data_IF_438054847124
#
_entry.id   IF_438054847124
#
_cell.length_a   1.000
_cell.length_b   1.000
_cell.length_c   1.000
_cell.angle_alpha   90.00
_cell.angle_beta   90.00
_cell.angle_gamma   90.00
#
_symmetry.space_group_name_H-M   'P 1'
#
loop_
_entity.id
_entity.type
_entity.pdbx_description
1 polymer ?
2 polymer ?
3 polymer ?
4 non-polymer ?
5 non-polymer ?
6 water ?
#
loop_
_entity_poly.entity_id
_entity_poly.type
_entity_poly.pdbx_seq_one_letter_code
_entity_poly.pdbx_strand_id
2 'polyribonucleotide' 'GCGCCAGAACU' ?
3 'polyribonucleotide' '(GTP)GCACCAUUGCACUCCGGUGCCAGUUGACGAGGUGGGGUUUAUCGAGAUUUCGGCGGAUGACUCCCGGUUGUUCAUCACAACCGCAAGCUUUUACUUAAAUCAUUAAGGUGACUUAGUGGACAAAGGUGAAAGUGUGAUGA' ?
#
# COMPACT_ATOMS: atom_id res chain seq x y z
N UNK A 7 69.89 17.23 11.21
CA UNK A 7 70.16 16.95 9.78
C UNK A 7 68.88 16.57 9.02
N UNK A 8 68.98 15.61 8.08
CA UNK A 8 67.82 15.13 7.33
C UNK A 8 67.00 14.09 8.11
N UNK A 9 65.73 13.93 7.73
CA UNK A 9 64.82 13.03 8.41
C UNK A 9 63.66 12.60 7.51
N UNK A 10 63.10 11.42 7.81
CA UNK A 10 61.91 10.91 7.11
C UNK A 10 60.69 11.79 7.35
N UNK A 11 60.65 12.44 8.51
CA UNK A 11 59.54 13.33 8.87
C UNK A 11 59.95 14.80 8.76
N UNK A 12 59.05 15.61 8.21
CA UNK A 12 59.24 17.06 8.15
C UNK A 12 58.35 17.78 9.16
N UNK A 13 58.91 18.78 9.83
CA UNK A 13 58.17 19.60 10.79
C UNK A 13 57.63 20.86 10.10
N UNK A 14 56.31 21.03 10.14
CA UNK A 14 55.67 22.19 9.53
C UNK A 14 55.03 23.08 10.59
N UNK A 15 55.30 24.38 10.51
CA UNK A 15 54.67 25.36 11.40
C UNK A 15 54.16 26.59 10.63
N UNK A 16 53.61 27.56 11.37
CA UNK A 16 52.96 28.75 10.80
C UNK A 16 51.70 28.42 9.99
N UNK A 17 50.97 27.40 10.44
CA UNK A 17 49.72 26.99 9.80
C UNK A 17 48.53 27.69 10.44
N UNK A 18 47.46 27.85 9.66
CA UNK A 18 46.22 28.47 10.14
C UNK A 18 45.54 27.60 11.18
N UNK A 19 45.35 28.16 12.37
CA UNK A 19 44.85 27.42 13.53
C UNK A 19 43.34 27.27 13.55
N UNK A 20 42.65 28.09 12.75
CA UNK A 20 41.19 28.08 12.66
C UNK A 20 40.62 26.87 11.92
N UNK A 21 41.48 26.08 11.32
CA UNK A 21 41.07 24.90 10.56
C UNK A 21 41.11 23.66 11.45
N UNK A 22 40.03 22.88 11.40
CA UNK A 22 39.88 21.69 12.25
C UNK A 22 40.80 20.53 11.88
N UNK A 23 41.03 19.65 12.87
CA UNK A 23 42.05 18.61 12.85
C UNK A 23 42.11 17.76 11.57
N UNK A 24 40.97 17.25 11.12
CA UNK A 24 40.95 16.32 10.00
C UNK A 24 40.97 17.01 8.63
N UNK A 25 40.40 18.21 8.58
CA UNK A 25 40.38 19.00 7.34
C UNK A 25 41.78 19.42 6.94
N UNK A 26 42.60 19.78 7.93
CA UNK A 26 44.00 20.15 7.71
C UNK A 26 44.80 18.92 7.26
N UNK A 27 44.57 17.80 7.94
CA UNK A 27 45.23 16.53 7.64
C UNK A 27 44.98 16.06 6.21
N UNK A 28 43.76 16.30 5.72
CA UNK A 28 43.39 15.91 4.36
C UNK A 28 43.88 16.89 3.30
N UNK A 29 43.92 18.17 3.65
CA UNK A 29 44.42 19.21 2.74
C UNK A 29 45.95 19.18 2.60
N UNK A 30 46.63 18.70 3.64
CA UNK A 30 48.08 18.54 3.61
C UNK A 30 48.47 17.35 2.76
N UNK A 31 47.66 16.30 2.79
CA UNK A 31 47.90 15.10 1.97
C UNK A 31 47.69 15.41 0.49
N UNK A 32 46.84 16.40 0.22
CA UNK A 32 46.51 16.84 -1.14
C UNK A 32 47.72 17.38 -1.91
N UNK A 33 48.71 17.87 -1.17
CA UNK A 33 49.88 18.50 -1.78
C UNK A 33 51.14 17.65 -1.68
N UNK A 34 51.33 17.00 -0.53
CA UNK A 34 52.55 16.25 -0.24
C UNK A 34 52.54 14.82 -0.79
N UNK A 35 51.48 14.45 -1.51
CA UNK A 35 51.36 13.11 -2.07
C UNK A 35 52.24 12.90 -3.31
N UNK A 36 52.56 13.99 -4.00
CA UNK A 36 53.36 13.94 -5.22
C UNK A 36 54.84 13.62 -4.98
N UNK A 37 55.36 14.04 -3.82
CA UNK A 37 56.77 13.86 -3.49
C UNK A 37 57.12 12.41 -3.15
N UNK A 38 56.11 11.68 -2.66
CA UNK A 38 56.28 10.30 -2.22
C UNK A 38 55.12 9.88 -1.33
N UNK A 39 54.99 8.58 -1.08
CA UNK A 39 53.86 8.08 -0.29
C UNK A 39 53.99 8.43 1.19
N UNK A 40 52.94 9.05 1.72
CA UNK A 40 52.91 9.49 3.12
C UNK A 40 52.38 8.37 4.01
N UNK A 41 53.11 8.11 5.10
CA UNK A 41 52.69 7.12 6.08
C UNK A 41 51.58 7.69 6.97
N UNK A 42 51.84 8.85 7.58
CA UNK A 42 50.88 9.51 8.44
C UNK A 42 51.18 11.00 8.59
N UNK A 43 50.13 11.79 8.80
CA UNK A 43 50.26 13.21 9.11
C UNK A 43 49.66 13.45 10.49
N UNK A 44 50.50 13.83 11.45
CA UNK A 44 50.05 14.01 12.84
C UNK A 44 49.77 15.47 13.20
N UNK A 45 48.50 15.75 13.46
CA UNK A 45 48.03 17.11 13.78
C UNK A 45 47.32 17.13 15.13
N UNK A 46 47.67 18.12 15.95
CA UNK A 46 47.05 18.32 17.27
C UNK A 46 46.70 19.80 17.47
N UNK A 47 45.58 20.05 18.15
CA UNK A 47 45.09 21.41 18.33
C UNK A 47 45.35 21.97 19.74
N UNK A 48 46.25 21.32 20.47
CA UNK A 48 46.62 21.76 21.82
C UNK A 48 47.45 23.05 21.78
N UNK A 49 47.51 23.74 22.90
CA UNK A 49 48.25 25.00 23.02
C UNK A 49 49.70 24.88 22.55
N UNK A 50 50.30 23.73 22.83
CA UNK A 50 51.71 23.48 22.52
C UNK A 50 51.93 22.95 21.10
N UNK A 51 50.87 22.44 20.46
CA UNK A 51 50.99 21.77 19.17
C UNK A 51 50.14 22.33 18.02
N UNK A 52 49.35 23.36 18.29
CA UNK A 52 48.50 23.97 17.26
C UNK A 52 49.32 24.76 16.23
N UNK A 53 48.83 24.76 14.99
CA UNK A 53 49.54 25.41 13.89
C UNK A 53 50.79 24.64 13.47
N UNK A 54 50.82 23.36 13.83
CA UNK A 54 51.95 22.47 13.53
C UNK A 54 51.48 21.14 12.96
N UNK A 55 52.30 20.55 12.10
CA UNK A 55 51.99 19.28 11.46
C UNK A 55 53.25 18.46 11.21
N UNK A 56 53.13 17.15 11.38
CA UNK A 56 54.23 16.22 11.13
C UNK A 56 53.87 15.26 10.01
N UNK A 57 54.39 15.53 8.81
CA UNK A 57 54.19 14.64 7.67
C UNK A 57 55.32 13.62 7.64
N UNK A 58 54.96 12.35 7.71
CA UNK A 58 55.94 11.26 7.78
C UNK A 58 56.05 10.52 6.44
N UNK A 59 57.18 10.73 5.77
CA UNK A 59 57.45 10.06 4.50
C UNK A 59 58.17 8.74 4.72
N UNK A 60 57.99 7.81 3.76
CA UNK A 60 58.69 6.53 3.80
C UNK A 60 60.17 6.70 3.43
N UNK A 61 60.43 7.58 2.46
CA UNK A 61 61.79 7.85 2.00
C UNK A 61 62.24 9.26 2.39
N UNK A 62 63.54 9.43 2.60
CA UNK A 62 64.12 10.73 2.93
C UNK A 62 64.14 11.65 1.70
N UNK A 63 64.29 11.05 0.52
CA UNK A 63 64.30 11.79 -0.74
C UNK A 63 62.99 12.55 -0.96
N UNK A 64 61.88 11.96 -0.50
CA UNK A 64 60.56 12.56 -0.61
C UNK A 64 60.36 13.71 0.38
N UNK A 65 61.08 13.65 1.49
CA UNK A 65 61.05 14.70 2.50
C UNK A 65 61.83 15.94 2.06
N UNK A 66 62.99 15.71 1.44
CA UNK A 66 63.85 16.79 0.95
C UNK A 66 63.18 17.56 -0.19
N UNK A 67 62.57 16.83 -1.12
CA UNK A 67 61.82 17.43 -2.23
C UNK A 67 60.64 18.26 -1.76
N UNK A 68 59.99 17.80 -0.69
CA UNK A 68 58.85 18.50 -0.08
C UNK A 68 59.31 19.76 0.65
N UNK A 69 60.46 19.67 1.33
CA UNK A 69 61.03 20.80 2.05
C UNK A 69 61.50 21.91 1.10
N UNK A 70 62.05 21.51 -0.04
CA UNK A 70 62.55 22.44 -1.05
C UNK A 70 61.44 23.16 -1.82
N UNK A 71 60.36 22.43 -2.12
CA UNK A 71 59.32 22.92 -3.01
C UNK A 71 58.19 23.68 -2.30
N UNK A 72 57.83 23.24 -1.10
CA UNK A 72 56.68 23.79 -0.39
C UNK A 72 57.04 24.88 0.63
N UNK A 73 58.31 25.25 0.69
CA UNK A 73 58.78 26.28 1.62
C UNK A 73 58.19 27.63 1.24
N UNK A 74 57.57 28.30 2.22
CA UNK A 74 56.98 29.61 2.01
C UNK A 74 55.69 29.62 1.21
N UNK A 75 55.14 28.44 0.95
CA UNK A 75 53.90 28.30 0.18
C UNK A 75 52.69 28.74 1.00
N UNK A 76 51.85 29.62 0.41
CA UNK A 76 50.63 30.09 1.06
C UNK A 76 49.57 28.99 1.17
N UNK A 77 49.27 28.61 2.41
CA UNK A 77 48.35 27.53 2.71
C UNK A 77 47.39 28.01 3.79
N UNK A 78 46.11 28.13 3.41
CA UNK A 78 45.09 28.76 4.26
C UNK A 78 45.49 30.19 4.63
N UNK A 79 45.76 31.00 3.61
CA UNK A 79 46.15 32.41 3.75
C UNK A 79 47.45 32.65 4.56
N UNK A 80 48.22 31.59 4.80
CA UNK A 80 49.45 31.69 5.58
C UNK A 80 50.62 30.92 4.94
N UNK A 81 51.79 31.56 4.83
CA UNK A 81 53.00 30.93 4.27
C UNK A 81 53.58 29.83 5.17
N UNK A 82 53.83 28.66 4.59
CA UNK A 82 54.31 27.50 5.34
C UNK A 82 55.79 27.60 5.71
N UNK A 83 56.14 27.09 6.89
CA UNK A 83 57.52 27.03 7.33
C UNK A 83 57.87 25.57 7.62
N UNK A 84 58.78 25.02 6.82
CA UNK A 84 59.10 23.59 6.88
C UNK A 84 60.55 23.33 7.30
N UNK A 85 60.71 22.51 8.33
CA UNK A 85 62.01 22.01 8.76
C UNK A 85 61.97 20.49 8.76
N UNK A 86 63.13 19.86 8.97
CA UNK A 86 63.17 18.43 9.23
C UNK A 86 62.80 18.19 10.70
N UNK A 87 62.39 16.97 11.01
CA UNK A 87 62.12 16.58 12.40
C UNK A 87 63.43 16.44 13.16
N UNK A 88 63.47 16.98 14.38
CA UNK A 88 64.66 16.92 15.23
C UNK A 88 65.05 15.49 15.57
N UNK A 89 64.05 14.65 15.83
CA UNK A 89 64.24 13.22 16.06
C UNK A 89 63.30 12.42 15.18
N UNK A 90 63.58 11.12 15.02
CA UNK A 90 62.75 10.23 14.22
C UNK A 90 61.37 10.01 14.84
N UNK A 91 60.39 9.70 14.00
CA UNK A 91 59.04 9.37 14.45
C UNK A 91 58.95 7.93 14.94
N UNK A 92 57.92 7.64 15.75
CA UNK A 92 57.75 6.31 16.36
C UNK A 92 57.49 5.19 15.35
N UNK A 93 56.94 5.54 14.18
CA UNK A 93 56.72 4.57 13.11
C UNK A 93 58.02 4.28 12.34
N UNK A 94 58.95 5.24 12.37
CA UNK A 94 60.24 5.12 11.71
C UNK A 94 61.28 4.47 12.63
N UNK A 95 61.35 4.95 13.87
CA UNK A 95 62.30 4.45 14.87
C UNK A 95 62.00 3.02 15.30
N UNK A 96 60.72 2.72 15.50
CA UNK A 96 60.28 1.37 15.91
C UNK A 96 59.62 0.63 14.75
N UNK D 7 37.10 37.23 -22.84
CA UNK D 7 38.44 36.66 -22.50
C UNK D 7 38.54 36.32 -21.02
N UNK D 8 38.82 37.34 -20.17
CA UNK D 8 38.91 37.13 -18.72
C UNK D 8 37.54 37.10 -18.05
N UNK D 9 37.46 36.39 -16.92
CA UNK D 9 36.19 36.19 -16.22
C UNK D 9 36.39 36.19 -14.70
N UNK D 10 35.30 36.42 -13.97
CA UNK D 10 35.30 36.36 -12.51
C UNK D 10 35.47 34.93 -12.02
N UNK D 11 35.08 33.97 -12.87
CA UNK D 11 35.13 32.55 -12.55
C UNK D 11 36.26 31.88 -13.33
N UNK D 12 36.95 30.95 -12.68
CA UNK D 12 37.99 30.16 -13.33
C UNK D 12 37.57 28.69 -13.49
N UNK D 13 37.90 28.11 -14.63
CA UNK D 13 37.58 26.73 -14.94
C UNK D 13 38.81 25.83 -14.74
N UNK D 14 38.70 24.91 -13.79
CA UNK D 14 39.79 23.97 -13.51
C UNK D 14 39.39 22.56 -13.90
N UNK D 15 40.24 21.87 -14.65
CA UNK D 15 40.05 20.46 -14.96
C UNK D 15 41.33 19.65 -14.72
N UNK D 16 41.31 18.37 -15.11
CA UNK D 16 42.41 17.43 -14.87
C UNK D 16 42.61 17.15 -13.36
N UNK D 17 41.53 17.24 -12.60
CA UNK D 17 41.55 16.98 -11.17
C UNK D 17 41.28 15.51 -10.87
N UNK D 18 41.76 15.05 -9.71
CA UNK D 18 41.55 13.66 -9.28
C UNK D 18 40.09 13.38 -8.98
N UNK D 19 39.56 12.31 -9.58
CA UNK D 19 38.15 11.97 -9.50
C UNK D 19 37.81 11.06 -8.30
N UNK D 20 38.84 10.55 -7.63
CA UNK D 20 38.66 9.68 -6.47
C UNK D 20 38.35 10.44 -5.18
N UNK D 21 38.51 11.77 -5.21
CA UNK D 21 38.29 12.60 -4.04
C UNK D 21 36.85 13.11 -4.00
N UNK D 22 36.21 12.96 -2.83
CA UNK D 22 34.81 13.33 -2.65
C UNK D 22 34.53 14.83 -2.74
N UNK D 23 33.28 15.15 -3.05
CA UNK D 23 32.83 16.52 -3.36
C UNK D 23 33.35 17.58 -2.38
N UNK D 24 33.02 17.42 -1.09
CA UNK D 24 33.30 18.46 -0.10
C UNK D 24 34.78 18.55 0.31
N UNK D 25 35.50 17.43 0.25
CA UNK D 25 36.94 17.43 0.55
C UNK D 25 37.71 18.21 -0.52
N UNK D 26 37.33 18.00 -1.78
CA UNK D 26 37.91 18.72 -2.91
C UNK D 26 37.59 20.21 -2.82
N UNK D 27 36.38 20.51 -2.37
CA UNK D 27 35.91 21.89 -2.22
C UNK D 27 36.69 22.67 -1.16
N UNK D 28 37.07 21.97 -0.09
CA UNK D 28 37.80 22.59 1.02
C UNK D 28 39.31 22.67 0.78
N UNK D 29 39.84 21.72 0.01
CA UNK D 29 41.25 21.70 -0.34
C UNK D 29 41.59 22.73 -1.42
N UNK D 30 40.61 23.05 -2.26
CA UNK D 30 40.77 24.09 -3.28
C UNK D 30 40.69 25.48 -2.66
N UNK D 31 39.87 25.62 -1.63
CA UNK D 31 39.74 26.88 -0.88
C UNK D 31 41.03 27.16 -0.11
N UNK D 32 41.70 26.09 0.32
CA UNK D 32 42.95 26.17 1.07
C UNK D 32 44.07 26.90 0.32
N UNK D 33 44.02 26.83 -1.01
CA UNK D 33 45.06 27.40 -1.85
C UNK D 33 44.62 28.73 -2.49
N UNK D 34 43.41 28.74 -3.05
CA UNK D 34 42.92 29.90 -3.80
C UNK D 34 42.42 31.06 -2.93
N UNK D 35 42.38 30.86 -1.62
CA UNK D 35 41.91 31.90 -0.70
C UNK D 35 42.88 33.07 -0.57
N UNK D 36 44.15 32.84 -0.92
CA UNK D 36 45.17 33.88 -0.87
C UNK D 36 44.99 34.95 -1.95
N UNK D 37 44.63 34.52 -3.16
CA UNK D 37 44.54 35.41 -4.33
C UNK D 37 43.44 36.46 -4.20
N UNK D 38 42.39 36.11 -3.48
CA UNK D 38 41.22 36.97 -3.28
C UNK D 38 40.12 36.18 -2.62
N UNK D 39 39.11 36.86 -2.11
CA UNK D 39 38.01 36.18 -1.44
C UNK D 39 37.13 35.42 -2.43
N UNK D 40 36.88 34.16 -2.12
CA UNK D 40 36.09 33.28 -2.97
C UNK D 40 34.63 33.33 -2.55
N UNK D 41 33.74 33.47 -3.53
CA UNK D 41 32.31 33.50 -3.27
C UNK D 41 31.72 32.09 -3.16
N UNK D 42 32.06 31.24 -4.14
CA UNK D 42 31.58 29.85 -4.17
C UNK D 42 32.48 28.98 -5.05
N UNK D 43 32.63 27.71 -4.64
CA UNK D 43 33.32 26.70 -5.45
C UNK D 43 32.31 25.64 -5.88
N UNK D 44 32.21 25.43 -7.19
CA UNK D 44 31.24 24.49 -7.76
C UNK D 44 31.88 23.17 -8.19
N UNK D 45 31.67 22.14 -7.39
CA UNK D 45 32.21 20.80 -7.66
C UNK D 45 31.07 19.81 -7.90
N UNK D 46 31.18 19.08 -9.01
CA UNK D 46 30.23 18.02 -9.34
C UNK D 46 30.99 16.73 -9.64
N UNK D 47 30.34 15.59 -9.43
CA UNK D 47 30.96 14.28 -9.67
C UNK D 47 30.23 13.48 -10.75
N UNK D 48 29.42 14.17 -11.55
CA UNK D 48 28.68 13.55 -12.64
C UNK D 48 29.59 13.24 -13.83
N UNK D 49 29.14 12.35 -14.71
CA UNK D 49 29.87 11.95 -15.92
C UNK D 49 30.42 13.14 -16.70
N UNK D 50 29.59 14.16 -16.88
CA UNK D 50 29.92 15.34 -17.67
C UNK D 50 30.78 16.34 -16.90
N UNK D 51 30.76 16.28 -15.57
CA UNK D 51 31.35 17.34 -14.74
C UNK D 51 32.40 16.89 -13.71
N UNK D 52 32.78 15.62 -13.73
CA UNK D 52 33.78 15.09 -12.79
C UNK D 52 35.21 15.52 -13.16
N UNK D 53 36.05 15.67 -12.14
CA UNK D 53 37.42 16.14 -12.31
C UNK D 53 37.49 17.60 -12.70
N UNK D 54 36.43 18.34 -12.38
CA UNK D 54 36.32 19.76 -12.75
C UNK D 54 35.91 20.62 -11.57
N UNK D 55 36.22 21.91 -11.66
CA UNK D 55 35.89 22.88 -10.62
C UNK D 55 35.56 24.25 -11.19
N UNK D 56 34.73 25.00 -10.47
CA UNK D 56 34.42 26.38 -10.80
C UNK D 56 34.59 27.26 -9.57
N UNK D 57 35.77 27.88 -9.46
CA UNK D 57 36.05 28.79 -8.36
C UNK D 57 35.64 30.21 -8.76
N UNK D 58 34.73 30.79 -7.99
CA UNK D 58 34.19 32.12 -8.30
C UNK D 58 34.80 33.19 -7.39
N UNK D 59 35.64 34.04 -7.97
CA UNK D 59 36.22 35.18 -7.27
C UNK D 59 35.36 36.42 -7.46
N UNK D 60 35.41 37.31 -6.47
CA UNK D 60 34.66 38.57 -6.54
C UNK D 60 35.28 39.55 -7.55
N UNK D 61 36.60 39.50 -7.68
CA UNK D 61 37.33 40.35 -8.62
C UNK D 61 38.03 39.53 -9.70
N UNK D 62 38.10 40.10 -10.89
CA UNK D 62 38.77 39.45 -12.03
C UNK D 62 40.29 39.46 -11.85
N UNK D 63 40.78 40.48 -11.15
CA UNK D 63 42.20 40.60 -10.81
C UNK D 63 42.69 39.41 -9.98
N UNK D 64 41.83 38.94 -9.07
CA UNK D 64 42.11 37.75 -8.26
C UNK D 64 42.02 36.46 -9.08
N UNK D 65 41.14 36.47 -10.09
CA UNK D 65 40.95 35.31 -10.96
C UNK D 65 42.13 35.10 -11.90
N UNK D 66 42.70 36.20 -12.38
CA UNK D 66 43.85 36.15 -13.30
C UNK D 66 45.12 35.66 -12.59
N UNK D 67 45.36 36.21 -11.39
CA UNK D 67 46.51 35.84 -10.58
C UNK D 67 46.51 34.37 -10.17
N UNK D 68 45.32 33.82 -9.96
CA UNK D 68 45.13 32.42 -9.62
C UNK D 68 45.43 31.53 -10.81
N UNK D 69 45.07 32.00 -12.01
CA UNK D 69 45.29 31.27 -13.25
C UNK D 69 46.77 31.15 -13.59
N UNK D 70 47.53 32.22 -13.33
CA UNK D 70 48.96 32.28 -13.65
C UNK D 70 49.82 31.47 -12.70
N UNK D 71 49.49 31.54 -11.41
CA UNK D 71 50.32 30.94 -10.35
C UNK D 71 50.08 29.45 -10.16
N UNK D 72 48.82 29.02 -10.22
CA UNK D 72 48.46 27.64 -9.93
C UNK D 72 48.35 26.75 -11.17
N UNK D 73 48.64 27.32 -12.33
CA UNK D 73 48.67 26.58 -13.59
C UNK D 73 49.70 25.47 -13.50
N UNK D 74 49.25 24.23 -13.68
CA UNK D 74 50.13 23.05 -13.63
C UNK D 74 50.58 22.65 -12.25
N UNK D 75 49.88 23.13 -11.21
CA UNK D 75 50.21 22.79 -9.83
C UNK D 75 49.75 21.39 -9.46
N UNK D 76 50.67 20.54 -8.99
CA UNK D 76 50.35 19.17 -8.58
C UNK D 76 49.37 19.13 -7.42
N UNK D 77 48.17 18.62 -7.69
CA UNK D 77 47.07 18.60 -6.73
C UNK D 77 46.43 17.21 -6.73
N UNK D 78 46.58 16.50 -5.61
CA UNK D 78 46.20 15.09 -5.50
C UNK D 78 46.88 14.24 -6.58
N UNK D 79 48.21 14.36 -6.65
CA UNK D 79 49.05 13.63 -7.63
C UNK D 79 48.84 14.02 -9.09
N UNK D 80 47.99 15.03 -9.33
CA UNK D 80 47.66 15.47 -10.69
C UNK D 80 47.83 16.98 -10.90
N UNK D 81 48.62 17.38 -11.92
CA UNK D 81 48.80 18.78 -12.30
C UNK D 81 47.53 19.43 -12.84
N UNK D 82 47.19 20.59 -12.31
CA UNK D 82 45.95 21.28 -12.63
C UNK D 82 45.98 21.96 -14.01
N UNK D 83 44.81 22.16 -14.58
CA UNK D 83 44.66 22.85 -15.86
C UNK D 83 43.61 23.93 -15.70
N UNK D 84 44.06 25.19 -15.62
CA UNK D 84 43.17 26.31 -15.36
C UNK D 84 42.93 27.15 -16.60
N UNK D 85 41.64 27.41 -16.87
CA UNK D 85 41.19 28.31 -17.92
C UNK D 85 40.22 29.32 -17.31
N UNK D 86 39.80 30.30 -18.10
CA UNK D 86 38.70 31.18 -17.70
C UNK D 86 37.38 30.51 -18.02
N UNK D 87 36.32 30.95 -17.34
CA UNK D 87 34.97 30.50 -17.65
C UNK D 87 34.52 31.14 -18.96
N UNK D 88 33.96 30.34 -19.85
CA UNK D 88 33.47 30.80 -21.15
C UNK D 88 32.38 31.87 -21.00
N UNK D 89 31.46 31.63 -20.06
CA UNK D 89 30.39 32.57 -19.77
C UNK D 89 30.43 33.00 -18.30
N UNK D 90 29.68 34.06 -17.96
CA UNK D 90 29.56 34.52 -16.59
C UNK D 90 28.75 33.55 -15.74
N UNK D 91 29.15 33.39 -14.47
CA UNK D 91 28.42 32.56 -13.52
C UNK D 91 27.13 33.25 -13.08
N UNK D 92 26.19 32.47 -12.55
CA UNK D 92 24.88 32.97 -12.15
C UNK D 92 24.93 34.00 -11.01
N UNK D 93 25.86 33.83 -10.08
CA UNK D 93 26.02 34.74 -8.95
C UNK D 93 26.56 36.11 -9.38
N UNK D 94 27.29 36.14 -10.49
CA UNK D 94 27.89 37.36 -11.02
C UNK D 94 26.97 38.02 -12.06
N UNK D 95 26.48 37.24 -13.01
CA UNK D 95 25.59 37.73 -14.07
C UNK D 95 24.26 38.24 -13.54
N UNK D 96 23.78 37.62 -12.45
CA UNK D 96 22.54 38.03 -11.80
C UNK D 96 22.78 38.51 -10.37
N UNK G 7 -48.64 -3.94 21.81
CA UNK G 7 -49.49 -5.14 21.58
C UNK G 7 -49.51 -5.54 20.11
N UNK G 8 -50.61 -5.21 19.40
CA UNK G 8 -50.76 -5.57 17.99
C UNK G 8 -50.08 -4.60 17.03
N UNK G 9 -49.57 -5.14 15.92
CA UNK G 9 -48.82 -4.36 14.92
C UNK G 9 -49.22 -4.75 13.50
N UNK G 10 -49.03 -3.81 12.57
CA UNK G 10 -49.22 -4.07 11.14
C UNK G 10 -48.28 -5.17 10.64
N UNK G 11 -47.09 -5.22 11.22
CA UNK G 11 -46.06 -6.18 10.86
C UNK G 11 -46.02 -7.33 11.87
N UNK G 12 -45.74 -8.52 11.37
CA UNK G 12 -45.56 -9.70 12.22
C UNK G 12 -44.12 -10.22 12.14
N UNK G 13 -43.58 -10.62 13.30
CA UNK G 13 -42.22 -11.14 13.37
C UNK G 13 -42.22 -12.67 13.34
N UNK G 14 -41.58 -13.22 12.32
CA UNK G 14 -41.49 -14.66 12.14
C UNK G 14 -40.06 -15.15 12.34
N UNK G 15 -39.88 -16.13 13.22
CA UNK G 15 -38.59 -16.78 13.41
C UNK G 15 -38.72 -18.31 13.42
N UNK G 16 -37.61 -19.00 13.72
CA UNK G 16 -37.52 -20.46 13.67
C UNK G 16 -37.62 -21.00 12.23
N UNK G 17 -37.15 -20.20 11.28
CA UNK G 17 -37.15 -20.56 9.86
C UNK G 17 -35.87 -21.30 9.47
N UNK G 18 -35.98 -22.19 8.48
CA UNK G 18 -34.84 -22.93 7.97
C UNK G 18 -33.87 -22.00 7.25
N UNK G 19 -32.63 -21.97 7.75
CA UNK G 19 -31.62 -21.02 7.27
C UNK G 19 -30.99 -21.40 5.94
N UNK G 20 -31.14 -22.67 5.54
CA UNK G 20 -30.55 -23.18 4.30
C UNK G 20 -31.19 -22.60 3.03
N UNK G 21 -32.43 -22.13 3.14
CA UNK G 21 -33.17 -21.57 2.01
C UNK G 21 -32.75 -20.13 1.75
N UNK G 22 -32.40 -19.84 0.49
CA UNK G 22 -31.92 -18.51 0.09
C UNK G 22 -32.99 -17.41 0.19
N UNK G 23 -32.53 -16.16 0.17
CA UNK G 23 -33.34 -14.98 0.44
C UNK G 23 -34.64 -14.88 -0.38
N UNK G 24 -34.52 -15.02 -1.71
CA UNK G 24 -35.66 -14.81 -2.60
C UNK G 24 -36.64 -15.99 -2.63
N UNK G 25 -36.10 -17.20 -2.46
CA UNK G 25 -36.93 -18.42 -2.41
C UNK G 25 -37.84 -18.41 -1.18
N UNK G 26 -37.31 -17.93 -0.07
CA UNK G 26 -38.07 -17.79 1.17
C UNK G 26 -39.10 -16.68 1.07
N UNK G 27 -38.69 -15.55 0.47
CA UNK G 27 -39.53 -14.37 0.31
C UNK G 27 -40.82 -14.66 -0.46
N UNK G 28 -40.71 -15.46 -1.51
CA UNK G 28 -41.84 -15.77 -2.38
C UNK G 28 -42.71 -16.90 -1.83
N UNK G 29 -42.06 -17.87 -1.16
CA UNK G 29 -42.76 -18.99 -0.54
C UNK G 29 -43.64 -18.55 0.63
N UNK G 30 -43.18 -17.54 1.37
CA UNK G 30 -43.95 -16.94 2.44
C UNK G 30 -45.11 -16.13 1.89
N UNK G 31 -44.90 -15.51 0.72
CA UNK G 31 -45.93 -14.74 0.05
C UNK G 31 -47.06 -15.65 -0.47
N UNK G 32 -46.73 -16.91 -0.71
CA UNK G 32 -47.68 -17.91 -1.20
C UNK G 32 -48.79 -18.23 -0.20
N UNK G 33 -48.47 -18.13 1.09
CA UNK G 33 -49.39 -18.52 2.15
C UNK G 33 -50.11 -17.33 2.79
N UNK G 34 -49.36 -16.26 3.04
CA UNK G 34 -49.88 -15.08 3.74
C UNK G 34 -50.71 -14.14 2.86
N UNK G 35 -50.96 -14.56 1.62
CA UNK G 35 -51.74 -13.76 0.68
C UNK G 35 -53.26 -13.86 0.92
N UNK G 36 -53.67 -14.88 1.66
CA UNK G 36 -55.09 -15.11 1.95
C UNK G 36 -55.64 -14.22 3.07
N UNK G 37 -54.78 -13.81 3.99
CA UNK G 37 -55.17 -13.00 5.13
C UNK G 37 -55.41 -11.54 4.74
N UNK G 38 -54.60 -11.06 3.80
CA UNK G 38 -54.71 -9.70 3.29
C UNK G 38 -53.58 -9.38 2.33
N UNK G 39 -53.58 -8.17 1.77
CA UNK G 39 -52.54 -7.76 0.83
C UNK G 39 -51.23 -7.42 1.55
N UNK G 40 -50.16 -8.11 1.16
CA UNK G 40 -48.84 -7.91 1.74
C UNK G 40 -48.15 -6.74 1.05
N UNK G 41 -47.56 -5.85 1.85
CA UNK G 41 -46.83 -4.71 1.30
C UNK G 41 -45.39 -5.09 0.94
N UNK G 42 -44.68 -5.72 1.88
CA UNK G 42 -43.30 -6.17 1.66
C UNK G 42 -42.86 -7.20 2.71
N UNK G 43 -41.99 -8.11 2.30
CA UNK G 43 -41.42 -9.11 3.20
C UNK G 43 -39.90 -8.92 3.30
N UNK G 44 -39.42 -8.64 4.51
CA UNK G 44 -38.00 -8.36 4.75
C UNK G 44 -37.26 -9.59 5.28
N UNK G 45 -36.31 -10.09 4.50
CA UNK G 45 -35.53 -11.27 4.85
C UNK G 45 -34.03 -10.99 4.74
N UNK G 46 -33.27 -11.37 5.76
CA UNK G 46 -31.82 -11.22 5.76
C UNK G 46 -31.12 -12.50 6.23
N UNK G 47 -29.87 -12.68 5.81
CA UNK G 47 -29.11 -13.90 6.12
C UNK G 47 -27.95 -13.64 7.08
N UNK G 48 -27.89 -12.43 7.65
CA UNK G 48 -26.84 -12.06 8.60
C UNK G 48 -26.95 -12.84 9.91
N UNK G 49 -25.84 -12.95 10.62
CA UNK G 49 -25.81 -13.63 11.92
C UNK G 49 -26.93 -13.20 12.85
N UNK G 50 -27.31 -11.92 12.76
CA UNK G 50 -28.31 -11.32 13.62
C UNK G 50 -29.73 -11.47 13.09
N UNK G 51 -29.87 -11.67 11.78
CA UNK G 51 -31.20 -11.67 11.14
C UNK G 51 -31.57 -12.94 10.36
N UNK G 52 -30.72 -13.95 10.41
CA UNK G 52 -30.98 -15.22 9.72
C UNK G 52 -32.07 -16.04 10.42
N UNK G 53 -32.89 -16.72 9.63
CA UNK G 53 -34.04 -17.46 10.14
C UNK G 53 -35.12 -16.55 10.67
N UNK G 54 -35.26 -15.38 10.05
CA UNK G 54 -36.24 -14.37 10.45
C UNK G 54 -36.87 -13.69 9.24
N UNK G 55 -38.12 -13.27 9.40
CA UNK G 55 -38.85 -12.59 8.33
C UNK G 55 -39.80 -11.54 8.91
N UNK G 56 -39.97 -10.44 8.18
CA UNK G 56 -40.85 -9.36 8.58
C UNK G 56 -41.90 -9.10 7.50
N UNK G 57 -43.06 -9.73 7.65
CA UNK G 57 -44.16 -9.58 6.71
C UNK G 57 -45.02 -8.37 7.11
N UNK G 58 -45.08 -7.39 6.23
CA UNK G 58 -45.80 -6.14 6.50
C UNK G 58 -47.19 -6.16 5.86
N UNK G 59 -48.22 -6.18 6.71
CA UNK G 59 -49.60 -6.11 6.26
C UNK G 59 -50.08 -4.67 6.31
N UNK G 60 -50.94 -4.31 5.35
CA UNK G 60 -51.53 -2.98 5.30
C UNK G 60 -52.58 -2.80 6.41
N UNK G 61 -53.14 -3.91 6.88
CA UNK G 61 -54.11 -3.91 7.97
C UNK G 61 -53.60 -4.75 9.15
N UNK G 62 -53.98 -4.34 10.36
CA UNK G 62 -53.63 -5.09 11.58
C UNK G 62 -54.51 -6.35 11.70
N UNK G 63 -55.73 -6.26 11.16
CA UNK G 63 -56.68 -7.37 11.17
C UNK G 63 -56.15 -8.61 10.44
N UNK G 64 -55.43 -8.38 9.34
CA UNK G 64 -54.79 -9.45 8.58
C UNK G 64 -53.56 -10.01 9.32
N UNK G 65 -52.88 -9.15 10.06
CA UNK G 65 -51.70 -9.55 10.83
C UNK G 65 -52.09 -10.41 12.04
N UNK G 66 -53.26 -10.11 12.62
CA UNK G 66 -53.79 -10.87 13.76
C UNK G 66 -54.22 -12.26 13.32
N UNK G 67 -54.92 -12.34 12.20
CA UNK G 67 -55.36 -13.61 11.62
C UNK G 67 -54.18 -14.49 11.20
N UNK G 68 -53.13 -13.84 10.70
CA UNK G 68 -51.89 -14.52 10.32
C UNK G 68 -51.18 -15.11 11.54
N UNK G 69 -51.12 -14.32 12.61
CA UNK G 69 -50.53 -14.75 13.87
C UNK G 69 -51.32 -15.90 14.50
N UNK G 70 -52.64 -15.83 14.39
CA UNK G 70 -53.53 -16.86 14.94
C UNK G 70 -53.46 -18.18 14.17
N UNK G 71 -53.36 -18.11 12.85
CA UNK G 71 -53.41 -19.30 12.00
C UNK G 71 -52.05 -19.97 11.78
N UNK G 72 -51.04 -19.17 11.45
CA UNK G 72 -49.76 -19.70 10.99
C UNK G 72 -48.76 -19.98 12.12
N UNK G 73 -49.22 -19.90 13.37
CA UNK G 73 -48.40 -20.21 14.52
C UNK G 73 -48.16 -21.71 14.63
N UNK G 74 -46.88 -22.10 14.60
CA UNK G 74 -46.48 -23.50 14.72
C UNK G 74 -46.50 -24.27 13.40
N UNK G 75 -46.81 -23.57 12.32
CA UNK G 75 -46.91 -24.18 10.99
C UNK G 75 -45.54 -24.61 10.45
N UNK G 76 -45.39 -25.90 10.11
CA UNK G 76 -44.16 -26.42 9.52
C UNK G 76 -43.88 -25.82 8.15
N UNK G 77 -42.75 -25.14 8.05
CA UNK G 77 -42.34 -24.44 6.84
C UNK G 77 -40.88 -24.75 6.59
N UNK G 78 -40.62 -25.54 5.54
CA UNK G 78 -39.31 -26.14 5.29
C UNK G 78 -38.82 -26.96 6.49
N UNK G 79 -39.65 -27.94 6.88
CA UNK G 79 -39.35 -28.90 7.96
C UNK G 79 -39.26 -28.30 9.39
N UNK G 80 -39.61 -27.03 9.53
CA UNK G 80 -39.53 -26.34 10.82
C UNK G 80 -40.82 -25.56 11.14
N UNK G 81 -41.35 -25.74 12.36
CA UNK G 81 -42.53 -24.99 12.81
C UNK G 81 -42.26 -23.49 12.93
N UNK G 82 -43.21 -22.68 12.48
CA UNK G 82 -43.06 -21.22 12.48
C UNK G 82 -43.45 -20.58 13.81
N UNK G 83 -42.60 -19.67 14.28
CA UNK G 83 -42.85 -18.93 15.51
C UNK G 83 -43.20 -17.48 15.16
N UNK G 84 -44.42 -17.08 15.50
CA UNK G 84 -44.91 -15.74 15.12
C UNK G 84 -45.28 -14.88 16.33
N UNK G 85 -44.73 -13.67 16.34
CA UNK G 85 -45.11 -12.64 17.30
C UNK G 85 -45.56 -11.41 16.51
N UNK G 86 -45.82 -10.31 17.22
CA UNK G 86 -45.97 -9.02 16.58
C UNK G 86 -44.62 -8.32 16.54
N UNK G 87 -44.47 -7.37 15.63
CA UNK G 87 -43.26 -6.56 15.57
C UNK G 87 -43.22 -5.63 16.78
N UNK G 88 -42.05 -5.55 17.42
CA UNK G 88 -41.85 -4.71 18.60
C UNK G 88 -42.18 -3.25 18.33
N UNK G 89 -41.76 -2.74 17.17
CA UNK G 89 -42.05 -1.38 16.74
C UNK G 89 -42.59 -1.40 15.31
N UNK G 90 -43.20 -0.28 14.90
CA UNK G 90 -43.70 -0.12 13.53
C UNK G 90 -42.55 -0.10 12.52
N UNK G 91 -42.83 -0.60 11.31
CA UNK G 91 -41.88 -0.56 10.21
C UNK G 91 -41.75 0.84 9.64
N UNK G 92 -40.75 1.04 8.78
CA UNK G 92 -40.50 2.35 8.15
C UNK G 92 -41.59 2.75 7.16
N UNK G 93 -42.18 1.76 6.49
CA UNK G 93 -43.25 2.01 5.52
C UNK G 93 -44.60 2.32 6.20
N UNK G 94 -44.76 1.85 7.44
CA UNK G 94 -45.99 2.06 8.20
C UNK G 94 -45.95 3.37 9.00
N UNK G 95 -44.81 3.62 9.66
CA UNK G 95 -44.61 4.83 10.44
C UNK G 95 -44.53 6.08 9.55
N UNK G 96 -43.68 6.02 8.53
CA UNK G 96 -43.51 7.12 7.59
C UNK G 96 -44.30 6.88 6.30
N UNK J 7 -57.97 -46.38 -7.24
CA UNK J 7 -58.42 -45.39 -6.22
C UNK J 7 -57.26 -44.56 -5.69
N UNK J 8 -56.55 -45.07 -4.67
CA UNK J 8 -55.39 -44.39 -4.07
C UNK J 8 -54.13 -44.53 -4.91
N UNK J 9 -53.25 -43.53 -4.84
CA UNK J 9 -52.04 -43.48 -5.66
C UNK J 9 -50.88 -42.77 -4.95
N UNK J 10 -49.65 -43.13 -5.33
CA UNK J 10 -48.43 -42.52 -4.79
C UNK J 10 -48.30 -41.05 -5.15
N UNK J 11 -48.76 -40.70 -6.36
CA UNK J 11 -48.73 -39.33 -6.85
C UNK J 11 -50.11 -38.68 -6.70
N UNK J 12 -50.13 -37.41 -6.27
CA UNK J 12 -51.37 -36.65 -6.17
C UNK J 12 -51.45 -35.56 -7.24
N UNK J 13 -52.65 -35.39 -7.78
CA UNK J 13 -52.93 -34.40 -8.82
C UNK J 13 -53.50 -33.13 -8.20
N UNK J 14 -52.84 -32.00 -8.47
CA UNK J 14 -53.25 -30.71 -7.92
C UNK J 14 -53.66 -29.75 -9.04
N UNK J 15 -54.86 -29.20 -8.95
CA UNK J 15 -55.32 -28.17 -9.89
C UNK J 15 -55.89 -26.93 -9.20
N UNK J 16 -56.44 -26.01 -9.99
CA UNK J 16 -56.91 -24.70 -9.51
C UNK J 16 -55.78 -23.82 -8.95
N UNK J 17 -54.57 -24.04 -9.47
CA UNK J 17 -53.39 -23.28 -9.05
C UNK J 17 -53.29 -21.97 -9.82
N UNK J 18 -52.65 -20.98 -9.21
CA UNK J 18 -52.45 -19.68 -9.84
C UNK J 18 -51.50 -19.78 -11.02
N UNK J 19 -51.98 -19.36 -12.18
CA UNK J 19 -51.25 -19.52 -13.45
C UNK J 19 -50.12 -18.50 -13.64
N UNK J 20 -50.23 -17.38 -12.94
CA UNK J 20 -49.26 -16.27 -13.05
C UNK J 20 -47.88 -16.61 -12.48
N UNK J 21 -47.84 -17.59 -11.58
CA UNK J 21 -46.60 -17.99 -10.90
C UNK J 21 -45.77 -18.92 -11.79
N UNK J 22 -44.49 -18.61 -11.92
CA UNK J 22 -43.58 -19.37 -12.79
C UNK J 22 -43.22 -20.76 -12.26
N UNK J 23 -42.90 -21.66 -13.19
CA UNK J 23 -42.70 -23.08 -12.94
C UNK J 23 -41.86 -23.39 -11.70
N UNK J 24 -40.65 -22.84 -11.64
CA UNK J 24 -39.69 -23.17 -10.58
C UNK J 24 -40.09 -22.62 -9.21
N UNK J 25 -40.73 -21.45 -9.20
CA UNK J 25 -41.25 -20.84 -7.98
C UNK J 25 -42.38 -21.69 -7.40
N UNK J 26 -43.29 -22.12 -8.27
CA UNK J 26 -44.41 -23.00 -7.89
C UNK J 26 -43.91 -24.36 -7.45
N UNK J 27 -42.86 -24.85 -8.10
CA UNK J 27 -42.25 -26.14 -7.77
C UNK J 27 -41.66 -26.16 -6.36
N UNK J 28 -41.03 -25.05 -5.96
CA UNK J 28 -40.39 -24.96 -4.65
C UNK J 28 -41.34 -24.52 -3.53
N UNK J 29 -42.39 -23.79 -3.89
CA UNK J 29 -43.41 -23.37 -2.94
C UNK J 29 -44.30 -24.53 -2.51
N UNK J 30 -44.48 -25.50 -3.41
CA UNK J 30 -45.22 -26.72 -3.10
C UNK J 30 -44.37 -27.71 -2.30
N UNK J 31 -43.05 -27.67 -2.52
CA UNK J 31 -42.12 -28.53 -1.79
C UNK J 31 -41.95 -28.07 -0.34
N UNK J 32 -42.23 -26.80 -0.09
CA UNK J 32 -42.12 -26.19 1.24
C UNK J 32 -43.18 -26.73 2.20
N UNK J 33 -44.37 -27.00 1.67
CA UNK J 33 -45.49 -27.46 2.49
C UNK J 33 -45.60 -28.98 2.52
N UNK J 34 -45.53 -29.61 1.35
CA UNK J 34 -45.77 -31.05 1.22
C UNK J 34 -44.65 -31.95 1.76
N UNK J 35 -43.63 -31.33 2.36
CA UNK J 35 -42.50 -32.07 2.91
C UNK J 35 -42.81 -32.72 4.27
N UNK J 36 -43.86 -32.22 4.94
CA UNK J 36 -44.23 -32.71 6.27
C UNK J 36 -44.96 -34.05 6.25
N UNK J 37 -45.65 -34.35 5.16
CA UNK J 37 -46.42 -35.58 5.02
C UNK J 37 -45.52 -36.79 4.78
N UNK J 38 -44.50 -36.58 3.94
CA UNK J 38 -43.49 -37.60 3.65
C UNK J 38 -42.39 -36.97 2.80
N UNK J 39 -41.51 -37.82 2.25
CA UNK J 39 -40.47 -37.34 1.36
C UNK J 39 -40.96 -37.27 -0.09
N UNK J 40 -40.68 -36.16 -0.75
CA UNK J 40 -41.13 -35.92 -2.12
C UNK J 40 -40.05 -36.34 -3.11
N UNK J 41 -40.42 -37.18 -4.07
CA UNK J 41 -39.50 -37.66 -5.10
C UNK J 41 -39.29 -36.64 -6.21
N UNK J 42 -40.39 -36.10 -6.73
CA UNK J 42 -40.33 -35.09 -7.81
C UNK J 42 -41.67 -34.33 -7.91
N UNK J 43 -41.59 -33.06 -8.28
CA UNK J 43 -42.77 -32.26 -8.57
C UNK J 43 -42.78 -31.86 -10.03
N UNK J 44 -43.81 -32.29 -10.76
CA UNK J 44 -43.94 -32.02 -12.19
C UNK J 44 -44.91 -30.87 -12.47
N UNK J 45 -44.36 -29.75 -12.94
CA UNK J 45 -45.15 -28.57 -13.28
C UNK J 45 -44.86 -28.14 -14.71
N UNK J 46 -45.92 -27.83 -15.46
CA UNK J 46 -45.80 -27.31 -16.82
C UNK J 46 -46.75 -26.14 -17.05
N UNK J 47 -46.38 -25.24 -17.95
CA UNK J 47 -47.17 -24.04 -18.22
C UNK J 47 -47.88 -24.09 -19.58
N UNK J 48 -47.96 -25.30 -20.16
CA UNK J 48 -48.65 -25.50 -21.43
C UNK J 48 -50.16 -25.40 -21.26
N UNK J 49 -50.86 -25.03 -22.33
CA UNK J 49 -52.31 -24.85 -22.34
C UNK J 49 -53.07 -26.02 -21.69
N UNK J 50 -52.51 -27.22 -21.83
CA UNK J 50 -53.13 -28.44 -21.33
C UNK J 50 -52.74 -28.74 -19.88
N UNK J 51 -51.60 -28.20 -19.44
CA UNK J 51 -51.04 -28.55 -18.12
C UNK J 51 -50.87 -27.39 -17.14
N UNK J 52 -51.30 -26.19 -17.53
CA UNK J 52 -51.17 -25.01 -16.68
C UNK J 52 -52.15 -25.02 -15.50
N UNK J 53 -51.71 -24.50 -14.37
CA UNK J 53 -52.49 -24.50 -13.13
C UNK J 53 -52.57 -25.88 -12.51
N UNK J 54 -51.63 -26.76 -12.89
CA UNK J 54 -51.61 -28.15 -12.43
C UNK J 54 -50.23 -28.58 -11.96
N UNK J 55 -50.21 -29.55 -11.04
CA UNK J 55 -48.96 -30.08 -10.49
C UNK J 55 -49.12 -31.54 -10.04
N UNK J 56 -48.06 -32.31 -10.23
CA UNK J 56 -48.04 -33.72 -9.82
C UNK J 56 -46.98 -33.94 -8.75
N UNK J 57 -47.41 -34.02 -7.50
CA UNK J 57 -46.51 -34.24 -6.37
C UNK J 57 -46.33 -35.75 -6.15
N UNK J 58 -45.10 -36.23 -6.35
CA UNK J 58 -44.80 -37.65 -6.23
C UNK J 58 -44.24 -38.00 -4.86
N UNK J 59 -45.07 -38.63 -4.04
CA UNK J 59 -44.65 -39.15 -2.74
C UNK J 59 -44.15 -40.58 -2.90
N UNK J 60 -43.31 -41.02 -1.97
CA UNK J 60 -42.80 -42.40 -2.00
C UNK J 60 -43.80 -43.38 -1.41
N UNK J 61 -44.57 -42.92 -0.42
CA UNK J 61 -45.57 -43.76 0.23
C UNK J 61 -46.99 -43.21 0.04
N UNK J 62 -47.96 -44.13 -0.07
CA UNK J 62 -49.37 -43.78 -0.22
C UNK J 62 -49.93 -43.18 1.07
N UNK J 63 -49.30 -43.52 2.19
CA UNK J 63 -49.65 -42.97 3.51
C UNK J 63 -49.43 -41.45 3.56
N UNK J 64 -48.41 -40.98 2.84
CA UNK J 64 -48.11 -39.56 2.77
C UNK J 64 -49.02 -38.83 1.77
N UNK J 65 -49.44 -39.55 0.73
CA UNK J 65 -50.32 -38.99 -0.30
C UNK J 65 -51.74 -38.76 0.22
N UNK J 66 -52.24 -39.70 1.01
CA UNK J 66 -53.57 -39.61 1.61
C UNK J 66 -53.65 -38.45 2.61
N UNK J 67 -52.66 -38.39 3.50
CA UNK J 67 -52.57 -37.30 4.48
C UNK J 67 -52.45 -35.92 3.83
N UNK J 68 -51.79 -35.86 2.69
CA UNK J 68 -51.64 -34.62 1.91
C UNK J 68 -52.96 -34.23 1.24
N UNK J 69 -53.66 -35.21 0.67
CA UNK J 69 -54.95 -35.00 0.03
C UNK J 69 -55.99 -34.52 1.04
N UNK J 70 -55.97 -35.14 2.22
CA UNK J 70 -56.91 -34.84 3.29
C UNK J 70 -56.71 -33.44 3.87
N UNK J 71 -55.46 -33.08 4.13
CA UNK J 71 -55.13 -31.85 4.84
C UNK J 71 -55.12 -30.60 3.95
N UNK J 72 -54.58 -30.75 2.75
CA UNK J 72 -54.34 -29.61 1.86
C UNK J 72 -55.50 -29.32 0.90
N UNK J 73 -56.60 -30.06 1.05
CA UNK J 73 -57.81 -29.85 0.26
C UNK J 73 -58.38 -28.47 0.57
N UNK J 74 -58.53 -27.65 -0.47
CA UNK J 74 -59.06 -26.28 -0.32
C UNK J 74 -58.12 -25.31 0.36
N UNK J 75 -56.82 -25.59 0.31
CA UNK J 75 -55.82 -24.72 0.92
C UNK J 75 -55.55 -23.49 0.05
N UNK J 76 -55.62 -22.29 0.67
CA UNK J 76 -55.36 -21.04 -0.03
C UNK J 76 -53.89 -20.89 -0.40
N UNK J 77 -53.60 -21.07 -1.68
CA UNK J 77 -52.24 -21.07 -2.20
C UNK J 77 -52.18 -20.07 -3.35
N UNK J 78 -51.41 -19.01 -3.14
CA UNK J 78 -51.31 -17.88 -4.08
C UNK J 78 -52.69 -17.29 -4.43
N UNK J 79 -53.46 -16.96 -3.39
CA UNK J 79 -54.81 -16.39 -3.52
C UNK J 79 -55.86 -17.34 -4.11
N UNK J 80 -55.53 -18.63 -4.17
CA UNK J 80 -56.43 -19.63 -4.75
C UNK J 80 -56.52 -20.92 -3.93
N UNK J 81 -57.74 -21.44 -3.74
CA UNK J 81 -57.94 -22.71 -3.02
C UNK J 81 -57.50 -23.92 -3.83
N UNK J 82 -56.69 -24.78 -3.22
CA UNK J 82 -56.17 -25.97 -3.88
C UNK J 82 -57.23 -27.04 -4.07
N UNK J 83 -57.19 -27.71 -5.22
CA UNK J 83 -58.07 -28.83 -5.50
C UNK J 83 -57.20 -30.06 -5.71
N UNK J 84 -57.42 -31.10 -4.91
CA UNK J 84 -56.57 -32.29 -4.92
C UNK J 84 -57.34 -33.58 -5.17
N UNK J 85 -56.77 -34.42 -6.03
CA UNK J 85 -57.22 -35.79 -6.26
C UNK J 85 -56.01 -36.72 -6.34
N UNK J 86 -56.25 -38.02 -6.39
CA UNK J 86 -55.19 -38.98 -6.68
C UNK J 86 -54.95 -38.99 -8.19
N UNK J 87 -53.74 -39.40 -8.58
CA UNK J 87 -53.44 -39.57 -10.01
C UNK J 87 -54.20 -40.77 -10.54
N UNK J 88 -54.73 -40.63 -11.76
CA UNK J 88 -55.55 -41.67 -12.40
C UNK J 88 -54.72 -42.93 -12.71
N UNK J 89 -53.45 -42.72 -13.03
CA UNK J 89 -52.51 -43.81 -13.33
C UNK J 89 -51.23 -43.64 -12.53
N UNK J 90 -50.40 -44.68 -12.48
CA UNK J 90 -49.11 -44.61 -11.79
C UNK J 90 -48.08 -43.82 -12.58
N UNK J 91 -47.23 -43.08 -11.87
CA UNK J 91 -46.18 -42.27 -12.47
C UNK J 91 -45.03 -43.14 -12.98
N UNK J 92 -44.21 -42.58 -13.86
CA UNK J 92 -43.07 -43.29 -14.47
C UNK J 92 -42.05 -43.78 -13.46
N UNK J 93 -41.77 -42.96 -12.44
CA UNK J 93 -40.78 -43.28 -11.42
C UNK J 93 -41.25 -44.37 -10.45
N UNK J 94 -42.57 -44.57 -10.38
CA UNK J 94 -43.16 -45.60 -9.53
C UNK J 94 -43.44 -46.88 -10.32
N UNK J 95 -44.05 -46.73 -11.50
CA UNK J 95 -44.44 -47.86 -12.34
C UNK J 95 -43.26 -48.55 -13.04
N UNK J 96 -42.17 -47.80 -13.24
CA UNK J 96 -40.96 -48.33 -13.86
C UNK J 96 -39.73 -48.03 -13.03
#
# INVERSE_FOLDING_TARGET
MAVPETRPNHTIYINNLNEKIKKDELKKSLHAIFSRFGQILDILVSRSLKMRGQAFVIFKEVSSATNALRSMQGFPFYDKPMRIQYAKTDSDIIAKMK
MAVPETRPNHTIYINNLNEKIKKDELKKSLHAIFSRFGQILDILVSRSLKMRGQAFVIFKEVSSATNALRSMQGFPFYDKPMRIQYAKTDSDIIAKMK
MAVPETRPNHTIYINNLNEKIKKDELKKSLHAIFSRFGQILDILVSRSLKMRGQAFVIFKEVSSATNALRSMQGFPFYDKPMRIQYAKTDSDIIAKMK
MAVPETRPNHTIYINNLNEKIKKDELKKSLHAIFSRFGQILDILVSRSLKMRGQAFVIFKEVSSATNALRSMQGFPFYDKPMRIQYAKTDSDIIAKMK
#
